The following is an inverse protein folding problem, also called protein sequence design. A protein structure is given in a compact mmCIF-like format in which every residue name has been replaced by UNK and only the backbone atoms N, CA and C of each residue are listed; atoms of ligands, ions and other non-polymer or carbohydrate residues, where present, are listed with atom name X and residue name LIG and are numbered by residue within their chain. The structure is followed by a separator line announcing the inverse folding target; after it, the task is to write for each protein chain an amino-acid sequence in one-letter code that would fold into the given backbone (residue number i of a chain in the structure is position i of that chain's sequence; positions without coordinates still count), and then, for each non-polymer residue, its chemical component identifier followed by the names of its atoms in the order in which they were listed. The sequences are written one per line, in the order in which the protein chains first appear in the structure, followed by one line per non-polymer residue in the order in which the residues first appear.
data_IF_394492504372
#
_entry.id   IF_394492504372
#
_cell.length_a   1.000
_cell.length_b   1.000
_cell.length_c   1.000
_cell.angle_alpha   90.00
_cell.angle_beta   90.00
_cell.angle_gamma   90.00
#
_symmetry.space_group_name_H-M   'P 1'
#
loop_
_entity.id
_entity.type
_entity.pdbx_description
1 polymer ?
#
# COMPACT_ATOMS: atom_id res chain seq x y z
N UNK A 1 4.99 4.54 -25.46
CA UNK A 1 5.36 5.30 -24.18
C UNK A 1 4.20 5.32 -23.58
N UNK A 2 4.62 4.79 -22.14
CA UNK A 2 3.51 5.06 -21.02
C UNK A 2 3.17 5.73 -20.02
N UNK A 3 2.39 6.43 -19.81
CA UNK A 3 2.03 7.22 -18.70
C UNK A 3 1.60 7.35 -17.63
N UNK A 4 2.14 7.69 -16.45
CA UNK A 4 1.55 7.47 -15.14
C UNK A 4 0.79 8.83 -14.66
N UNK A 5 -0.61 8.84 -14.26
CA UNK A 5 -1.73 9.56 -14.14
C UNK A 5 -1.57 9.36 -12.70
N UNK A 6 -0.85 10.13 -11.72
CA UNK A 6 -1.22 9.70 -10.48
C UNK A 6 -2.44 10.72 -9.68
N UNK A 7 -3.55 10.52 -8.57
CA UNK A 7 -4.46 11.15 -8.37
C UNK A 7 -4.38 10.79 -6.55
N UNK A 8 -3.84 12.16 -6.01
CA UNK A 8 -3.32 11.58 -4.72
C UNK A 8 -3.29 13.13 -4.05
N UNK A 9 -3.77 13.27 -2.41
CA UNK A 9 -3.23 14.61 -1.68
C UNK A 9 -2.29 15.42 -2.27
N UNK A 10 -1.96 16.96 -2.32
CA UNK A 10 -1.20 18.09 -2.84
C UNK A 10 -0.21 17.26 -1.27
N UNK A 11 0.09 16.82 -0.25
CA UNK A 11 1.34 17.00 0.33
C UNK A 11 1.77 15.52 -0.02
N UNK A 12 1.75 14.76 -0.82
CA UNK A 12 2.16 13.66 -1.42
C UNK A 12 3.28 14.09 -2.89
N UNK A 13 2.72 15.40 -3.44
CA UNK A 13 3.67 16.00 -4.34
C UNK A 13 4.92 15.60 -3.85
N UNK A 14 5.91 14.94 -4.98
CA UNK A 14 7.56 15.48 -4.65
C UNK A 14 7.80 14.44 -3.38
N UNK A 15 6.89 13.05 -2.91
CA UNK A 15 6.92 12.28 -2.36
C UNK A 15 7.01 10.88 -3.05
N UNK A 16 7.21 11.44 -4.34
CA UNK A 16 7.26 9.57 -4.89
C UNK A 16 7.78 10.01 -6.14
N UNK A 17 8.48 8.41 -6.21
CA UNK A 17 9.31 7.90 -6.99
C UNK A 17 9.16 6.64 -7.74
N UNK A 18 9.70 6.58 -8.75
CA UNK A 18 9.82 5.17 -9.62
C UNK A 18 10.90 4.74 -10.12
N UNK A 19 10.85 3.46 -9.82
CA UNK A 19 12.39 2.83 -10.36
C UNK A 19 12.07 1.60 -10.86
N UNK A 20 13.02 1.18 -11.30
CA UNK A 20 12.96 -0.33 -12.37
C UNK A 20 14.63 -0.75 -11.99
N UNK A 21 14.39 -1.98 -11.40
CA UNK A 21 16.03 -2.03 -11.12
C UNK A 21 16.88 -1.34 -10.60
N UNK A 22 18.36 -1.29 -10.69
CA UNK A 22 19.08 -0.64 -10.31
C UNK A 22 19.13 0.32 -11.49
N UNK A 23 18.51 0.90 -12.22
CA UNK A 23 19.39 1.20 -13.79
C UNK A 23 18.26 2.72 -13.81
N UNK A 24 17.04 2.73 -13.53
CA UNK A 24 15.86 3.55 -14.32
C UNK A 24 15.63 4.02 -11.90
N UNK A 25 15.96 5.30 -11.83
CA UNK A 25 15.25 5.96 -10.46
C UNK A 25 14.64 7.56 -11.31
N UNK A 26 13.47 7.83 -11.10
CA UNK A 26 12.76 9.15 -11.23
C UNK A 26 11.84 9.70 -10.38
N UNK A 27 12.05 11.06 -9.69
CA UNK A 27 11.18 11.37 -8.48
C UNK A 27 9.81 12.00 -9.90
N UNK A 28 8.99 11.73 -9.19
CA UNK A 28 7.64 11.92 -10.12
C UNK A 28 7.47 13.41 -9.85
N UNK A 29 7.10 14.70 -11.08
CA UNK A 29 7.01 15.66 -11.19
C UNK A 29 5.95 16.28 -10.07
N UNK A 30 6.02 17.37 -10.12
CA UNK A 30 4.33 18.04 -9.15
C UNK A 30 3.35 18.02 -10.03
N UNK A 31 3.57 18.09 -11.52
CA UNK A 31 2.40 17.70 -12.40
C UNK A 31 1.85 16.81 -12.20
N UNK A 32 1.78 15.32 -11.52
CA UNK A 32 1.21 14.33 -11.03
C UNK A 32 1.22 13.22 -12.14
N UNK A 33 1.64 14.30 -13.10
CA UNK A 33 1.95 12.83 -14.60
C UNK A 33 3.35 12.70 -15.03
N UNK A 34 3.91 10.98 -15.26
CA UNK A 34 5.30 10.80 -15.37
C UNK A 34 5.02 10.35 -16.83
N UNK A 35 5.96 10.34 -17.70
CA UNK A 35 5.90 9.27 -18.53
C UNK A 35 7.06 8.40 -18.47
N UNK A 36 6.73 6.91 -18.51
CA UNK A 36 7.36 5.87 -18.24
C UNK A 36 8.71 5.47 -19.55
N UNK A 37 9.79 4.93 -18.92
CA UNK A 37 10.05 4.08 -19.81
C UNK A 37 9.60 2.27 -20.20
N UNK A 38 10.37 2.01 -21.15
CA UNK A 38 9.92 0.44 -21.37
C UNK A 38 10.56 0.47 -20.09
N UNK A 39 9.72 -0.92 -19.29
CA UNK A 39 10.46 -1.49 -18.20
C UNK A 39 10.09 -2.96 -18.23
N UNK A 40 11.14 -3.97 -18.64
CA UNK A 40 10.39 -5.25 -18.79
C UNK A 40 10.72 -6.16 -17.69
N UNK A 41 11.17 -5.73 -16.50
CA UNK A 41 11.16 -6.13 -15.53
C UNK A 41 10.45 -5.35 -14.25
N UNK A 42 9.54 -4.61 -14.87
CA UNK A 42 8.44 -3.74 -14.54
C UNK A 42 8.86 -2.24 -13.24
N UNK A 43 7.64 -1.58 -13.06
CA UNK A 43 8.17 -0.60 -12.33
C UNK A 43 7.21 -0.48 -10.69
N UNK A 44 8.40 0.08 -10.59
CA UNK A 44 7.74 0.29 -8.75
C UNK A 44 7.77 1.68 -8.23
N UNK A 45 6.22 1.84 -7.90
CA UNK A 45 6.06 3.36 -7.44
C UNK A 45 6.83 3.40 -5.59
N UNK A 46 7.50 4.33 -5.02
CA UNK A 46 8.12 4.57 -3.88
C UNK A 46 7.51 5.79 -3.13
N UNK A 47 7.68 5.47 -1.48
CA UNK A 47 7.66 7.21 -0.96
C UNK A 47 8.57 7.06 -0.60
N UNK A 48 8.83 8.54 -0.42
CA UNK A 48 9.60 9.45 0.17
C UNK A 48 11.70 9.55 -0.66
N UNK A 49 11.70 8.80 -0.71
CA UNK A 49 12.91 8.36 -1.46
C UNK A 49 13.13 7.32 -3.24
N UNK A 50 14.22 7.13 -3.87
CA UNK A 50 14.29 5.68 -4.77
C UNK A 50 14.41 4.63 -4.08
N UNK A 51 14.71 4.61 -2.59
CA UNK A 51 14.73 3.52 -1.63
C UNK A 51 13.80 3.11 -0.85
N UNK A 52 12.74 4.05 -0.70
CA UNK A 52 11.90 3.99 0.45
C UNK A 52 10.69 3.22 0.32
N UNK A 53 9.82 2.84 1.07
CA UNK A 53 8.82 1.94 0.73
C UNK A 53 8.06 2.02 -0.81
N UNK A 54 7.84 0.90 -0.71
CA UNK A 54 6.92 0.41 -2.15
C UNK A 54 5.78 0.35 -1.94
N UNK A 55 5.00 1.49 -2.93
CA UNK A 55 3.46 1.43 -2.82
C UNK A 55 2.77 0.94 -3.85
N UNK A 56 3.26 0.10 -5.09
CA UNK A 56 2.56 -0.03 -5.99
C UNK A 56 3.72 -1.00 -6.92
N UNK A 57 3.15 -1.79 -7.70
CA UNK A 57 3.92 -2.31 -8.22
C UNK A 57 3.28 -2.40 -9.49
N UNK A 58 4.42 -2.66 -10.98
CA UNK A 58 3.51 -2.74 -12.00
C UNK A 58 4.14 -4.03 -12.78
N UNK A 59 3.98 -5.23 -13.37
CA UNK A 59 4.72 -6.10 -14.08
C UNK A 59 4.82 -5.74 -15.49
N UNK A 60 3.47 -4.77 -15.72
CA UNK A 60 4.10 -4.88 -17.07
C UNK A 60 3.27 -3.32 -17.65
N UNK A 61 3.95 -2.44 -18.35
CA UNK A 61 4.20 -0.73 -18.58
C UNK A 61 3.30 -0.56 -19.70
N UNK A 62 1.50 -0.90 -19.44
CA UNK A 62 0.70 -0.50 -19.99
C UNK A 62 0.34 0.69 -20.36
N UNK A 63 -0.44 1.52 -21.90
CA UNK A 63 -0.35 2.78 -22.55
C UNK A 63 -0.78 3.85 -21.31
N UNK A 64 -2.28 3.39 -20.01
CA UNK A 64 -2.00 4.49 -19.28
C UNK A 64 -2.28 4.19 -17.96
N UNK A 65 -1.64 3.91 -16.73
CA UNK A 65 -1.39 3.87 -15.68
C UNK A 65 -2.14 4.93 -14.69
N UNK A 66 -2.81 4.54 -14.17
CA UNK A 66 -3.58 5.34 -12.96
C UNK A 66 -3.81 5.01 -11.46
N UNK A 67 -2.79 5.84 -10.58
CA UNK A 67 -2.65 5.52 -9.21
C UNK A 67 -3.33 6.74 -8.79
N UNK A 68 -4.18 5.88 -7.39
CA UNK A 68 -4.99 6.92 -6.77
C UNK A 68 -4.99 6.78 -5.38
N UNK A 69 -3.57 6.76 -4.77
CA UNK A 69 -2.52 6.63 -3.60
C UNK A 69 -3.38 5.40 -2.55
N UNK A 70 -3.75 4.27 -2.99
CA UNK A 70 -4.36 2.91 -2.55
C UNK A 70 -2.73 2.04 -2.58
N UNK A 71 -2.34 1.40 -1.38
CA UNK A 71 -1.71 0.33 -1.20
C UNK A 71 -2.49 -0.95 -0.32
N UNK A 72 -1.88 -2.02 -0.58
CA UNK A 72 -2.17 -3.33 0.20
C UNK A 72 -0.89 -3.94 0.27
N UNK A 73 -1.21 -4.58 1.24
CA UNK A 73 0.16 -5.24 1.66
C UNK A 73 0.49 -6.56 2.25
N UNK A 74 0.59 -7.79 2.19
CA UNK A 74 0.64 -9.21 2.88
C UNK A 74 1.67 -8.94 3.97
N UNK A 75 1.32 -8.94 5.20
CA UNK A 75 2.91 -9.53 6.18
C UNK A 75 2.70 -9.72 7.49
N UNK A 76 3.43 -9.28 8.37
CA UNK A 76 3.03 -9.60 9.77
C UNK A 76 3.44 -8.08 10.58
N UNK A 77 2.16 -7.70 11.77
CA UNK A 77 2.10 -6.55 12.44
C UNK A 77 3.25 -7.38 13.67
N UNK A 78 4.26 -6.25 13.46
CA UNK A 78 5.14 -6.71 14.10
C UNK A 78 5.40 -5.50 14.90
N UNK A 79 4.44 -4.64 15.18
CA UNK A 79 4.57 -3.23 16.62
C UNK A 79 3.43 -2.56 16.61
N UNK A 80 2.72 -2.04 17.21
CA UNK A 80 1.63 -0.78 17.30
C UNK A 80 2.09 -0.32 18.25
N UNK A 81 1.33 1.25 17.94
CA UNK A 81 1.86 2.39 18.49
C UNK A 81 0.55 3.18 18.64
N UNK A 82 0.15 3.05 20.24
CA UNK A 82 -0.48 4.16 20.83
C UNK A 82 -0.50 5.76 20.40
N UNK A 83 -0.98 6.68 19.68
CA UNK A 83 -0.47 8.26 20.02
C UNK A 83 -2.21 9.03 20.11
N UNK A 84 -1.80 10.23 20.71
CA UNK A 84 -2.60 11.20 21.24
C UNK A 84 -2.86 11.95 19.87
N UNK A 85 -3.09 12.46 19.71
CA UNK A 85 -3.44 13.64 18.52
C UNK A 85 -4.85 14.67 18.93
N UNK A 86 -4.50 15.60 19.58
CA UNK A 86 -5.48 16.27 20.31
C UNK A 86 -6.62 15.48 20.82
N UNK A 87 -7.61 15.54 20.78
CA UNK A 87 -8.72 14.63 21.46
C UNK A 87 -8.84 13.37 21.11
N UNK A 88 -8.18 12.57 20.02
CA UNK A 88 -8.11 11.69 19.36
C UNK A 88 -7.03 10.94 19.93
N UNK A 89 -7.65 9.44 20.52
CA UNK A 89 -6.53 8.32 20.35
C UNK A 89 -6.31 7.79 18.98
N UNK A 90 -5.12 7.30 18.31
CA UNK A 90 -4.20 7.00 17.30
C UNK A 90 -4.10 5.39 17.41
N UNK A 91 -4.00 4.85 16.86
CA UNK A 91 -3.33 3.09 16.84
C UNK A 91 -2.02 3.66 15.37
N UNK A 92 -0.81 3.38 15.43
CA UNK A 92 -0.53 2.88 14.40
C UNK A 92 0.37 1.63 14.60
N UNK A 93 -0.18 1.17 13.16
CA UNK A 93 0.32 -0.48 13.12
C UNK A 93 1.51 -0.33 12.40
N UNK A 94 2.34 -0.85 12.38
CA UNK A 94 3.92 -0.83 11.47
C UNK A 94 3.69 -2.87 11.68
N UNK A 95 3.85 -2.85 9.96
CA UNK A 95 2.85 -4.23 9.10
C UNK A 95 4.15 -4.03 8.79
N UNK A 96 5.45 -5.32 8.64
CA UNK A 96 6.54 -5.95 8.58
C UNK A 96 6.26 -6.34 6.72
N UNK A 97 6.45 -6.67 5.53
CA UNK A 97 5.62 -7.21 4.55
C UNK A 97 6.23 -6.36 3.03
N UNK A 98 5.26 -6.82 2.25
CA UNK A 98 4.94 -7.05 0.80
C UNK A 98 4.19 -6.97 0.26
N UNK A 99 4.56 -5.70 -1.12
CA UNK A 99 3.21 -5.48 -1.55
C UNK A 99 1.91 -6.45 -2.48
N UNK A 100 0.71 -6.44 -2.38
CA UNK A 100 -0.05 -7.16 -3.13
C UNK A 100 -0.61 -6.78 -4.54
N UNK A 101 -0.65 -7.60 -5.24
CA UNK A 101 -1.60 -6.50 -6.58
C UNK A 101 -3.19 -5.89 -5.66
N UNK A 102 -3.41 -4.44 -6.28
CA UNK A 102 -4.35 -3.82 -5.58
C UNK A 102 -5.84 -4.62 -6.53
N UNK A 103 -5.91 -5.66 -7.81
CA UNK A 103 -6.68 -6.20 -8.52
C UNK A 103 -6.77 -7.54 -7.83
N UNK A 104 -5.95 -7.72 -6.49
CA UNK A 104 -6.50 -9.03 -6.31
C UNK A 104 -7.08 -9.17 -5.36
N UNK A 105 -8.53 -10.57 -5.94
CA UNK A 105 -9.77 -10.83 -4.91
C UNK A 105 -9.39 -10.04 -3.64
N UNK A 106 -10.24 -9.11 -3.26
CA UNK A 106 -11.11 -9.33 -1.79
C UNK A 106 -11.32 -10.65 -1.82
N UNK A 107 -11.64 -11.23 -0.52
CA UNK A 107 -12.39 -12.28 -0.58
C UNK A 107 -13.06 -12.67 -1.33
N UNK A 108 -13.15 -13.70 -2.30
CA UNK A 108 -14.04 -13.86 -3.35
C UNK A 108 -15.55 -13.85 -3.06
N UNK A 109 -16.03 -13.21 -4.53
CA UNK A 109 -17.34 -13.25 -4.30
C UNK A 109 -18.23 -14.74 -4.10
N UNK A 110 -19.18 -14.47 -3.62
CA UNK A 110 -19.99 -15.59 -4.10
C UNK A 110 -20.42 -15.83 -5.70
N UNK A 111 -20.57 -14.70 -6.41
CA UNK A 111 -20.11 -15.48 -8.02
C UNK A 111 -18.73 -15.97 -8.36
N UNK A 112 -17.77 -15.56 -7.93
CA UNK A 112 -16.07 -15.91 -8.58
C UNK A 112 -16.33 -17.13 -7.89
N UNK A 113 -16.65 -17.59 -6.50
CA UNK A 113 -16.85 -18.90 -5.84
C UNK A 113 -17.35 -19.80 -6.47
N UNK A 114 -18.00 -19.74 -7.81
CA UNK A 114 -19.47 -20.27 -8.16
C UNK A 114 -18.50 -20.84 -9.53
N UNK A 115 -17.38 -20.16 -10.16
CA UNK A 115 -16.92 -20.31 -11.32
C UNK A 115 -15.96 -21.49 -11.21
N UNK A 116 -16.19 -22.40 -12.42
CA UNK A 116 -15.47 -23.35 -12.15
C UNK A 116 -14.40 -23.60 -13.35
N UNK A 117 -12.94 -23.74 -13.78
CA UNK A 117 -11.97 -23.42 -12.51
C UNK A 117 -11.92 -22.46 -11.78
N UNK A 118 -11.61 -22.18 -10.45
CA UNK A 118 -11.54 -20.88 -9.58
C UNK A 118 -9.99 -20.61 -10.09
N UNK A 119 -9.94 -19.94 -11.12
CA UNK A 119 -8.55 -19.10 -11.22
C UNK A 119 -7.91 -17.92 -9.67
N UNK A 120 -7.11 -18.92 -9.45
CA UNK A 120 -6.21 -17.86 -8.54
C UNK A 120 -4.99 -17.16 -9.21
N UNK A 121 -5.08 -15.86 -10.02
CA UNK A 121 -3.74 -15.31 -10.32
C UNK A 121 -2.55 -15.85 -9.17
N UNK A 122 -1.67 -15.89 -9.79
CA UNK A 122 -0.24 -16.56 -8.91
C UNK A 122 0.64 -15.41 -8.84
N UNK A 123 0.81 -15.17 -7.00
CA UNK A 123 1.29 -14.24 -6.72
C UNK A 123 2.60 -13.77 -7.62
N UNK A 124 2.82 -12.21 -7.82
CA UNK A 124 4.02 -11.59 -8.01
C UNK A 124 5.46 -12.44 -7.57
N UNK A 125 5.95 -12.91 -8.60
CA UNK A 125 7.36 -13.08 -8.27
C UNK A 125 8.18 -11.86 -7.97
N UNK A 126 9.44 -12.22 -6.80
CA UNK A 126 9.62 -10.94 -6.74
C UNK A 126 9.32 -10.00 -5.63
N UNK A 127 8.76 -9.94 -4.62
CA UNK A 127 8.07 -9.17 -3.54
C UNK A 127 9.10 -8.50 -2.49
N UNK A 128 9.54 -7.06 -2.90
CA UNK A 128 10.04 -6.63 -2.09
C UNK A 128 9.92 -6.62 -0.74
N UNK A 129 10.20 -7.22 0.70
CA UNK A 129 10.04 -6.58 1.97
C UNK A 129 10.34 -5.29 2.14
N UNK A 130 9.43 -4.59 2.69
CA UNK A 130 9.44 -2.97 3.30
C UNK A 130 8.37 -3.14 4.74
N UNK A 131 9.12 -2.01 5.55
CA UNK A 131 7.84 -1.44 6.40
C UNK A 131 6.76 -0.60 5.81
N UNK A 132 5.63 -0.94 6.44
CA UNK A 132 4.55 0.05 6.52
C UNK A 132 3.97 0.09 7.55
N UNK A 133 4.21 1.82 7.67
CA UNK A 133 2.82 2.15 8.72
C UNK A 133 1.60 2.25 8.54
N UNK A 134 0.27 1.85 8.85
CA UNK A 134 -0.46 1.88 8.89
C UNK A 134 -1.58 2.96 9.90
N UNK A 135 -2.91 3.92 9.58
CA UNK A 135 -3.14 4.69 10.66
C UNK A 135 -4.54 4.60 10.60
N UNK A 136 -5.14 4.16 12.06
CA UNK A 136 -6.21 3.76 12.38
C UNK A 136 -6.62 4.20 13.87
N UNK A 137 -8.00 5.05 13.47
CA UNK A 137 -8.15 5.31 14.96
C UNK A 137 -8.59 3.62 16.29
N UNK A 138 -8.21 4.14 17.31
CA UNK A 138 -8.04 3.18 18.19
C UNK A 138 -9.72 2.16 18.46
N UNK A 139 -10.58 2.87 18.35
CA UNK A 139 -11.96 2.26 18.65
C UNK A 139 -12.42 1.61 17.39
N UNK A 140 -11.80 1.49 16.03
CA UNK A 140 -12.30 1.02 15.27
C UNK A 140 -12.20 -0.62 14.95
N UNK A 141 -13.08 -1.00 14.51
CA UNK A 141 -12.78 -2.48 14.68
C UNK A 141 -11.44 -3.22 13.98
N UNK A 142 -10.90 -2.64 13.23
CA UNK A 142 -9.52 -3.22 13.04
C UNK A 142 -8.53 -2.91 14.20
N UNK A 143 -8.59 -2.51 15.89
CA UNK A 143 -7.87 -2.53 16.25
C UNK A 143 -7.89 -3.77 17.15
N UNK A 144 -8.90 -4.45 17.22
CA UNK A 144 -8.88 -5.86 17.91
C UNK A 144 -8.17 -6.56 16.63
N UNK A 145 -8.42 -6.88 15.31
CA UNK A 145 -7.84 -7.71 14.44
C UNK A 145 -6.44 -7.78 14.68
N UNK A 146 -5.89 -5.73 14.93
CA UNK A 146 -4.37 -5.51 14.98
C UNK A 146 -4.01 -6.49 16.41
N UNK A 147 -4.57 -6.06 17.48
CA UNK A 147 -3.75 -6.92 18.82
C UNK A 147 -3.76 -8.83 18.58
N UNK A 148 -4.74 -9.20 17.84
CA UNK A 148 -4.96 -10.28 17.69
C UNK A 148 -3.75 -10.69 17.09
N UNK A 149 -3.46 -10.02 15.34
CA UNK A 149 -2.17 -10.35 14.94
C UNK A 149 -1.13 -10.36 15.14
N UNK A 150 -0.91 -9.42 16.18
CA UNK A 150 0.30 -9.12 17.01
C UNK A 150 0.73 -9.95 17.77
N UNK A 151 -0.65 -10.30 18.67
CA UNK A 151 -0.18 -11.71 20.04
C UNK A 151 0.28 -12.80 19.31
N UNK A 152 -0.84 -13.20 18.53
CA UNK A 152 -1.08 -14.64 17.47
C UNK A 152 0.37 -14.92 16.37
N UNK A 153 0.92 -13.49 15.97
CA UNK A 153 2.16 -13.79 14.50
C UNK A 153 0.89 -14.48 13.46
N UNK A 154 -0.14 -14.07 13.36
CA UNK A 154 -0.49 -14.02 12.00
C UNK A 154 -0.46 -13.00 11.01
N UNK A 155 -0.74 -14.10 9.86
CA UNK A 155 -0.24 -13.32 8.69
C UNK A 155 -1.53 -12.26 8.58
N UNK A 156 -1.78 -11.29 7.56
CA UNK A 156 -2.57 -10.20 7.76
C UNK A 156 -2.22 -9.48 5.86
N UNK A 157 -3.45 -9.23 5.71
CA UNK A 157 -3.46 -8.32 4.73
C UNK A 157 -4.38 -7.47 5.03
N UNK A 158 -3.69 -5.89 4.59
CA UNK A 158 -3.59 -4.75 5.07
C UNK A 158 -3.81 -4.25 3.76
N UNK A 159 -5.10 -3.54 3.55
CA UNK A 159 -5.35 -2.47 2.56
C UNK A 159 -5.61 -1.04 2.75
N UNK A 160 -4.76 -0.27 2.38
CA UNK A 160 -5.11 1.31 2.87
C UNK A 160 -5.44 2.23 1.65
N UNK A 161 -5.20 3.59 2.27
CA UNK A 161 -4.46 4.49 1.20
C UNK A 161 -4.07 5.58 2.03
N UNK A 162 -3.59 6.60 1.08
CA UNK A 162 -2.90 7.63 1.22
C UNK A 162 -4.16 8.62 2.22
N UNK A 163 -4.04 9.54 3.53
CA UNK A 163 -4.97 10.04 3.87
C UNK A 163 -5.50 11.24 3.35
N UNK A 164 -6.42 11.79 3.08
CA UNK A 164 -7.28 13.02 2.84
C UNK A 164 -6.19 14.50 3.40
N UNK A 165 -5.63 14.96 2.65
CA UNK A 165 -5.24 16.24 3.56
C UNK A 165 -6.01 17.08 4.42
N UNK A 166 -7.09 16.90 4.01
CA UNK A 166 -8.11 17.91 4.99
C UNK A 166 -8.23 17.16 6.57
N UNK A 167 -7.93 15.98 6.30
CA UNK A 167 -7.75 15.26 7.95
C UNK A 167 -6.80 15.41 8.95
N UNK A 168 -4.91 16.05 7.97
CA UNK A 168 -4.01 16.59 8.30
C UNK A 168 -3.38 15.30 9.38
N UNK A 169 -3.77 14.14 8.59
CA UNK A 169 -2.52 13.28 9.10
C UNK A 169 -1.67 13.21 8.42
N UNK A 170 -1.01 13.79 6.94
CA UNK A 170 0.41 13.99 6.54
C UNK A 170 1.19 15.00 7.90
N UNK A 171 0.85 15.76 8.68
CA UNK A 171 1.20 16.37 9.48
C UNK A 171 2.01 15.09 10.92
N UNK A 172 1.50 14.38 10.67
CA UNK A 172 2.02 13.99 12.21
C UNK A 172 2.41 12.33 11.92
N UNK A 173 2.34 11.72 10.61
CA UNK A 173 3.59 10.55 9.64
C UNK A 173 3.77 11.25 9.21
N UNK A 174 5.00 10.79 8.73
CA UNK A 174 5.74 10.88 7.44
C UNK A 174 4.95 9.95 6.31
N UNK A 175 4.55 8.96 6.18
CA UNK A 175 3.65 8.16 5.47
C UNK A 175 2.38 7.84 5.80
N UNK A 176 1.59 8.77 5.81
CA UNK A 176 -0.77 8.60 6.20
C UNK A 176 -0.79 7.72 5.36
N UNK A 177 -0.89 6.27 5.73
CA UNK A 177 -1.45 5.44 5.12
C UNK A 177 -2.69 5.19 5.93
N UNK A 178 -3.69 5.15 5.74
CA UNK A 178 -5.32 4.78 6.49
C UNK A 178 -5.77 3.37 6.06
N UNK A 179 -5.48 2.97 7.31
CA UNK A 179 -6.20 1.36 7.01
C UNK A 179 -7.45 1.25 6.95
N UNK A 180 -8.22 0.53 5.69
CA UNK A 180 -9.18 0.99 5.17
C UNK A 180 -9.93 -0.53 5.44
N UNK A 181 -8.91 -1.44 5.24
CA UNK A 181 -9.59 -2.99 5.47
C UNK A 181 -8.37 -3.95 5.66
N UNK A 182 -8.38 -5.18 6.57
CA UNK A 182 -7.40 -5.63 7.36
C UNK A 182 -8.19 -7.07 7.41
N UNK A 183 -7.29 -8.55 6.88
CA UNK A 183 -7.99 -9.82 6.55
C UNK A 183 -6.82 -10.91 7.54
N UNK A 184 -6.80 -11.29 8.31
CA UNK A 184 -6.84 -12.27 9.06
C UNK A 184 -6.34 -13.76 8.19
N UNK A 185 -4.69 -13.96 7.81
CA UNK A 185 -5.09 -15.75 7.22
C UNK A 185 -5.16 -16.31 8.72
N UNK A 186 -5.84 -17.43 8.54
CA UNK A 186 -5.60 -18.66 8.83
C UNK A 186 -4.53 -19.12 9.20
N UNK A 187 -3.73 -18.95 10.36
CA UNK A 187 -2.26 -20.36 10.76
C UNK A 187 -2.48 -21.48 10.22
#
# INVERSE_FOLDING_TARGET
MAVLKINVPAYAKNMLWITSGSEFQQRIPETMQATLPAAPDGLTLRWGTATGSPLRYWSETTKNIIWNGHVRVSGHVDCTHLIRVGKMDMLILEVRGSLLPLNKPRLPSLEDLRKAPYEHDLFLENIEEAWYAFVLELDSPFADFTHHALINRQAVDCYGALAEESGGFHRLVGMPLLLESMTLYAG
#
